data_IF_559138356220
#
_entry.id   IF_559138356220
#
_cell.length_a   1.000
_cell.length_b   1.000
_cell.length_c   1.000
_cell.angle_alpha   90.00
_cell.angle_beta   90.00
_cell.angle_gamma   90.00
#
_symmetry.space_group_name_H-M   'P 1'
#
loop_
_entity.id
_entity.type
_entity.pdbx_description
1 polymer ?
#
# COMPACT_ATOMS: atom_id res chain seq x y z
N UNK A 1 7.89 -18.88 -8.46
CA UNK A 1 7.58 -19.74 -9.93
C UNK A 1 5.83 -19.50 -9.78
N UNK A 2 5.36 -19.12 -10.72
CA UNK A 2 3.70 -18.95 -10.69
C UNK A 2 2.88 -20.20 -10.95
N UNK A 3 2.16 -20.33 -10.63
CA UNK A 3 1.29 -21.59 -10.60
C UNK A 3 0.08 -21.20 -11.83
N UNK A 4 -0.35 -21.84 -12.19
CA UNK A 4 -1.94 -21.94 -12.86
C UNK A 4 -2.31 -21.07 -12.77
N UNK A 5 -3.35 -21.20 -11.55
CA UNK A 5 -4.44 -20.61 -10.79
C UNK A 5 -3.49 -19.59 -9.49
N UNK A 6 -2.44 -19.43 -9.60
CA UNK A 6 -1.76 -18.20 -8.41
C UNK A 6 -0.31 -17.72 -9.16
N UNK A 7 -1.07 -16.26 -9.41
CA UNK A 7 0.53 -15.33 -9.67
C UNK A 7 1.50 -14.82 -8.88
N UNK A 8 2.97 -14.72 -9.15
CA UNK A 8 3.86 -13.89 -8.46
C UNK A 8 3.24 -12.59 -7.69
N UNK A 9 3.56 -12.14 -6.63
CA UNK A 9 3.57 -11.44 -5.36
C UNK A 9 3.22 -9.69 -6.75
N UNK A 10 1.96 -9.09 -6.01
CA UNK A 10 1.83 -7.79 -6.32
C UNK A 10 0.52 -7.46 -5.59
N UNK A 11 0.89 -6.08 -5.48
CA UNK A 11 -0.65 -5.10 -4.78
C UNK A 11 -0.89 -3.97 -5.10
N UNK A 12 -1.59 -3.40 -5.92
CA UNK A 12 -2.43 -2.94 -6.77
C UNK A 12 -3.23 -1.94 -5.25
N UNK A 13 -2.66 -0.71 -5.48
CA UNK A 13 -3.15 0.24 -4.60
C UNK A 13 -3.97 1.76 -5.38
N UNK A 14 -5.69 2.21 -5.57
CA UNK A 14 -5.44 3.06 -6.07
C UNK A 14 -6.03 4.40 -5.01
N UNK A 15 -5.50 5.57 -5.59
CA UNK A 15 -6.54 6.63 -4.98
C UNK A 15 -6.45 8.22 -5.77
N UNK A 16 -7.90 9.03 -6.19
CA UNK A 16 -8.20 9.84 -6.99
C UNK A 16 -6.92 9.47 -8.21
N UNK A 17 -7.45 8.44 -8.59
CA UNK A 17 -7.00 8.18 -10.15
C UNK A 17 -5.74 7.87 -10.95
N UNK A 18 -4.94 7.81 -9.48
CA UNK A 18 -3.61 7.21 -9.58
C UNK A 18 -3.49 5.43 -9.06
N UNK A 19 -2.46 5.48 -9.55
CA UNK A 19 -2.03 3.81 -8.99
C UNK A 19 -0.51 3.79 -8.65
N UNK A 20 -0.86 3.33 -7.60
CA UNK A 20 0.47 2.58 -6.38
C UNK A 20 0.31 1.02 -6.75
N UNK A 21 1.82 0.55 -7.63
CA UNK A 21 2.02 -0.78 -7.55
C UNK A 21 3.12 -1.42 -6.45
N UNK A 22 2.95 -2.59 -5.40
CA UNK A 22 3.63 -2.73 -4.93
C UNK A 22 4.12 -4.25 -5.53
N UNK A 23 5.11 -4.35 -5.53
CA UNK A 23 5.99 -5.32 -6.48
C UNK A 23 5.18 -5.68 -7.71
N UNK A 24 6.19 -6.72 -8.02
CA UNK A 24 5.73 -6.71 -9.63
C UNK A 24 6.31 -7.87 -10.12
N UNK A 25 5.67 -9.11 -9.34
CA UNK A 25 6.32 -10.38 -9.46
C UNK A 25 5.66 -10.95 -11.16
N UNK A 26 5.90 -11.92 -11.74
CA UNK A 26 5.90 -12.76 -13.11
C UNK A 26 4.09 -12.70 -12.76
N UNK A 27 3.41 -12.76 -14.26
CA UNK A 27 1.76 -12.77 -13.80
C UNK A 27 1.24 -11.60 -13.64
N UNK A 28 1.71 -10.60 -13.36
CA UNK A 28 1.40 -9.16 -12.47
C UNK A 28 0.37 -8.55 -13.74
N UNK A 29 1.11 -8.52 -14.39
CA UNK A 29 0.23 -7.52 -16.17
C UNK A 29 -0.79 -8.55 -16.14
N UNK A 30 -1.28 -9.50 -16.14
CA UNK A 30 -1.95 -10.45 -16.41
C UNK A 30 -3.35 -10.59 -15.72
N UNK A 31 -2.71 -10.38 -14.24
CA UNK A 31 -4.02 -10.27 -13.22
C UNK A 31 -4.75 -8.39 -13.08
N UNK A 32 -3.79 -7.48 -13.50
CA UNK A 32 -4.62 -6.46 -13.94
C UNK A 32 -5.63 -6.59 -15.21
N UNK A 33 -5.25 -7.07 -15.85
CA UNK A 33 -6.02 -7.23 -17.43
C UNK A 33 -6.83 -8.04 -16.87
N UNK A 34 -7.30 -9.08 -16.25
CA UNK A 34 -8.32 -9.95 -15.68
C UNK A 34 -9.29 -8.96 -14.78
N UNK A 35 -8.52 -8.14 -14.43
CA UNK A 35 -9.73 -7.22 -13.58
C UNK A 35 -10.17 -6.38 -14.04
N UNK A 36 -10.00 -6.01 -15.75
CA UNK A 36 -10.27 -4.72 -16.10
C UNK A 36 -9.53 -3.65 -15.81
N UNK A 37 -8.24 -3.98 -14.94
CA UNK A 37 -7.50 -2.09 -15.11
C UNK A 37 -6.32 -2.38 -15.83
N UNK A 38 -6.38 -0.90 -16.44
CA UNK A 38 -5.42 -0.63 -16.99
C UNK A 38 -4.15 -0.09 -16.22
N UNK A 39 -2.94 -0.70 -16.75
CA UNK A 39 -1.29 -0.42 -16.32
C UNK A 39 -0.99 1.09 -16.82
N UNK A 40 -2.01 1.85 -17.36
CA UNK A 40 -1.47 3.35 -17.95
C UNK A 40 -1.32 4.53 -16.79
N UNK A 41 -2.34 3.97 -15.77
CA UNK A 41 -2.77 5.09 -14.42
C UNK A 41 -1.70 4.61 -13.50
N UNK A 42 -0.50 3.52 -13.47
CA UNK A 42 0.55 3.39 -12.50
C UNK A 42 1.36 4.42 -12.28
N UNK A 43 1.41 5.38 -11.62
CA UNK A 43 1.89 6.95 -11.26
C UNK A 43 3.34 6.16 -10.60
N UNK A 44 3.51 5.53 -9.18
CA UNK A 44 4.50 4.45 -8.91
C UNK A 44 4.47 3.00 -8.84
N UNK A 45 5.74 2.81 -8.44
CA UNK A 45 5.84 1.13 -8.58
C UNK A 45 6.89 1.04 -7.17
N UNK A 46 6.39 0.65 -5.82
CA UNK A 46 7.19 0.00 -5.04
C UNK A 46 7.87 -0.84 -4.59
N UNK A 47 8.87 -1.33 -4.64
CA UNK A 47 9.46 -2.90 -4.18
C UNK A 47 9.70 -3.15 -2.74
N UNK A 48 9.01 -4.20 -2.21
CA UNK A 48 9.87 -4.29 -1.21
C UNK A 48 10.94 -4.79 -0.75
N UNK A 49 11.48 -5.83 -1.85
CA UNK A 49 12.86 -6.24 -2.16
C UNK A 49 13.25 -6.63 -3.25
N UNK A 50 14.19 -7.36 -3.91
CA UNK A 50 14.69 -7.94 -5.07
C UNK A 50 14.56 -9.12 -5.49
N UNK A 51 13.50 -9.98 -4.63
CA UNK A 51 13.83 -11.35 -5.21
C UNK A 51 13.09 -11.65 -6.31
N UNK A 52 13.56 -12.47 -7.23
CA UNK A 52 12.72 -12.72 -8.44
C UNK A 52 11.28 -12.55 -8.77
N UNK A 53 10.47 -13.26 -7.42
CA UNK A 53 9.12 -13.69 -7.33
C UNK A 53 8.01 -12.08 -7.01
N UNK A 54 8.95 -10.78 -6.79
CA UNK A 54 8.37 -9.69 -6.90
C UNK A 54 9.02 -8.73 -8.13
N UNK A 55 9.35 -9.03 -8.80
CA UNK A 55 10.23 -8.38 -9.84
C UNK A 55 10.47 -8.29 -11.01
N UNK A 56 10.20 -10.14 -11.15
CA UNK A 56 10.38 -10.67 -12.61
C UNK A 56 9.18 -10.19 -13.41
N UNK A 57 8.11 -9.83 -12.95
CA UNK A 57 7.82 -9.38 -13.96
C UNK A 57 7.24 -7.96 -14.90
N UNK A 58 8.69 -6.94 -13.98
CA UNK A 58 8.46 -5.80 -14.33
C UNK A 58 9.27 -5.23 -15.83
N UNK A 59 9.53 -5.61 -16.42
CA UNK A 59 10.15 -5.87 -17.59
C UNK A 59 8.85 -5.85 -18.70
N UNK A 60 8.52 -6.93 -19.01
CA UNK A 60 6.90 -7.17 -19.06
C UNK A 60 5.67 -5.35 -18.82
N UNK A 61 5.79 -5.97 -17.40
CA UNK A 61 4.69 -4.48 -16.97
C UNK A 61 5.16 -2.51 -18.16
N UNK A 62 6.62 -2.85 -18.03
CA UNK A 62 6.87 -1.33 -18.27
C UNK A 62 6.59 -1.26 -20.22
N UNK A 63 6.49 -2.23 -20.79
CA UNK A 63 6.59 -2.45 -21.99
C UNK A 63 4.66 -2.27 -22.23
N UNK A 64 4.17 -2.87 -21.33
CA UNK A 64 2.63 -2.88 -21.16
C UNK A 64 1.80 -1.55 -21.15
N UNK A 65 2.87 -0.99 -20.33
CA UNK A 65 2.45 0.52 -20.07
C UNK A 65 2.63 1.51 -21.24
N UNK A 66 3.82 1.60 -21.84
CA UNK A 66 4.45 2.32 -23.04
C UNK A 66 3.50 1.48 -23.87
N UNK A 67 2.79 0.18 -24.27
CA UNK A 67 1.94 0.06 -25.33
C UNK A 67 0.70 0.84 -25.08
N UNK A 68 0.33 0.74 -23.91
CA UNK A 68 -0.70 1.67 -23.43
C UNK A 68 -0.83 3.47 -23.48
N UNK A 69 0.15 3.67 -24.20
CA UNK A 69 0.67 5.04 -24.52
C UNK A 69 0.65 5.89 -23.37
N UNK A 70 1.23 5.12 -22.35
CA UNK A 70 1.84 5.98 -21.18
C UNK A 70 2.80 7.05 -21.70
N UNK A 71 2.79 8.36 -21.37
CA UNK A 71 4.35 9.32 -21.28
C UNK A 71 4.64 10.07 -20.32
N UNK A 72 3.45 9.75 -18.94
CA UNK A 72 3.91 10.86 -17.75
C UNK A 72 5.10 9.89 -17.12
N UNK A 73 5.89 10.23 -17.01
CA UNK A 73 6.79 9.67 -15.64
C UNK A 73 6.42 8.98 -14.40
N UNK A 74 7.43 7.45 -14.51
CA UNK A 74 7.38 6.77 -13.08
C UNK A 74 7.82 6.50 -12.30
N UNK A 75 7.39 6.87 -11.06
CA UNK A 75 8.43 6.73 -9.66
C UNK A 75 8.53 5.57 -9.08
N UNK A 76 9.45 4.96 -8.99
CA UNK A 76 10.15 3.46 -8.45
C UNK A 76 10.76 3.90 -7.22
N UNK A 77 10.35 3.26 -5.63
CA UNK A 77 11.05 3.21 -5.00
C UNK A 77 11.03 1.95 -4.96
N UNK A 78 12.36 1.41 -3.71
CA UNK A 78 12.87 0.22 -3.00
C UNK A 78 13.79 0.63 -2.68
N UNK A 79 14.76 -0.75 -1.78
CA UNK A 79 16.09 -0.58 -1.51
C UNK A 79 16.98 -0.15 -1.98
N UNK A 80 18.25 0.06 -1.40
CA UNK A 80 19.34 0.71 -2.28
C UNK A 80 19.95 -0.46 -3.39
N UNK A 81 20.39 0.06 -4.50
CA UNK A 81 20.96 -0.74 -5.56
C UNK A 81 19.26 -0.50 -6.46
N UNK A 82 18.31 0.02 -6.09
CA UNK A 82 17.05 -0.14 -7.36
C UNK A 82 17.50 0.40 -8.70
N UNK A 83 18.00 1.11 -8.89
CA UNK A 83 18.39 1.81 -10.30
C UNK A 83 19.11 0.62 -10.90
N UNK A 84 20.04 0.26 -10.44
CA UNK A 84 20.86 -1.13 -10.96
C UNK A 84 20.18 -2.06 -11.68
N UNK A 85 19.70 -2.67 -10.61
CA UNK A 85 18.64 -3.89 -10.72
C UNK A 85 17.54 -3.30 -11.66
N UNK A 86 17.23 -1.82 -11.77
CA UNK A 86 16.02 -1.93 -12.79
C UNK A 86 16.17 -1.71 -14.54
N UNK A 87 17.43 -1.04 -14.27
CA UNK A 87 18.42 -1.26 -15.52
C UNK A 87 19.10 -2.62 -16.26
N UNK A 88 18.86 -3.03 -14.92
CA UNK A 88 19.71 -4.43 -15.52
C UNK A 88 18.41 -5.04 -16.20
N UNK A 89 17.26 -5.15 -15.56
CA UNK A 89 16.28 -6.30 -15.83
C UNK A 89 15.88 -5.96 -17.06
N UNK A 90 15.87 -4.13 -17.48
CA UNK A 90 14.75 -3.38 -18.70
C UNK A 90 15.82 -3.50 -20.14
N UNK A 91 17.12 -3.78 -20.04
CA UNK A 91 17.75 -3.90 -21.25
C UNK A 91 16.60 -4.76 -22.59
N UNK A 92 16.45 -5.48 -22.07
CA UNK A 92 15.15 -5.86 -23.04
C UNK A 92 14.04 -4.78 -23.63
N UNK A 93 14.04 -3.75 -22.86
CA UNK A 93 12.91 -2.78 -23.05
C UNK A 93 13.20 -1.66 -23.10
N UNK A 94 14.37 -1.49 -23.73
CA UNK A 94 15.77 -0.18 -23.58
C UNK A 94 15.04 1.22 -23.87
N UNK A 95 14.07 1.64 -24.68
CA UNK A 95 13.31 2.68 -25.07
C UNK A 95 11.73 2.58 -24.74
N UNK A 96 11.45 3.46 -23.89
CA UNK A 96 9.90 3.33 -23.29
C UNK A 96 9.49 5.03 -23.74
N UNK A 97 8.04 5.37 -23.81
CA UNK A 97 7.80 6.37 -24.16
C UNK A 97 7.76 7.67 -22.77
N UNK A 98 7.96 6.92 -21.73
CA UNK A 98 8.18 7.88 -20.83
C UNK A 98 9.59 7.51 -19.57
N UNK A 99 9.80 8.30 -18.90
CA UNK A 99 10.51 8.49 -17.64
C UNK A 99 10.87 7.28 -17.16
N UNK A 100 11.81 7.00 -16.01
CA UNK A 100 11.43 6.15 -14.76
C UNK A 100 12.74 7.30 -14.15
N UNK A 101 11.71 7.32 -12.80
CA UNK A 101 12.29 8.00 -11.67
C UNK A 101 12.50 7.38 -9.76
N UNK A 102 13.80 7.56 -9.83
CA UNK A 102 14.36 6.66 -9.00
C UNK A 102 14.26 7.21 -7.66
N UNK A 103 13.73 6.35 -6.23
CA UNK A 103 14.02 6.93 -4.95
C UNK A 103 14.20 5.77 -4.63
N UNK A 104 16.01 5.60 -3.55
CA UNK A 104 16.32 4.59 -3.39
C UNK A 104 16.25 4.90 -1.53
N UNK A 105 15.39 3.92 -0.82
CA UNK A 105 15.23 4.11 0.42
C UNK A 105 16.44 3.73 1.28
N UNK A 106 16.88 4.00 1.91
CA UNK A 106 18.52 4.42 2.91
C UNK A 106 17.65 4.42 3.96
N UNK A 107 16.91 4.76 4.89
CA UNK A 107 16.73 5.00 6.33
C UNK A 107 15.72 3.43 6.57
N UNK A 108 15.85 3.44 7.31
CA UNK A 108 14.72 2.40 8.23
C UNK A 108 13.08 2.40 8.22
N UNK A 109 12.85 3.67 8.37
CA UNK A 109 12.01 4.27 8.03
C UNK A 109 11.95 5.76 7.29
N UNK A 110 11.17 5.20 6.11
CA UNK A 110 10.94 6.48 5.56
C UNK A 110 8.97 7.02 5.31
N UNK A 111 9.27 8.25 4.84
CA UNK A 111 7.79 8.83 4.11
C UNK A 111 8.43 8.94 2.50
N UNK A 112 7.54 8.79 1.86
CA UNK A 112 7.29 9.03 0.49
C UNK A 112 6.21 10.12 0.36
N UNK A 113 6.01 10.73 -0.58
CA UNK A 113 5.29 11.79 -0.91
C UNK A 113 4.53 11.02 -2.87
N UNK A 114 3.11 11.04 -2.08
CA UNK A 114 2.65 10.70 -3.55
C UNK A 114 2.21 12.58 -4.54
N UNK A 115 3.07 12.19 -6.05
CA UNK A 115 2.49 13.08 -6.52
C UNK A 115 1.47 13.70 -6.34
N UNK A 116 1.31 15.36 -6.03
CA UNK A 116 0.16 16.12 -6.34
C UNK A 116 -1.09 15.97 -5.01
N UNK A 117 -0.76 15.26 -4.31
CA UNK A 117 -1.99 14.53 -2.97
C UNK A 117 -0.78 14.99 -1.35
N UNK A 118 -2.11 15.54 -0.85
CA UNK A 118 -0.86 16.30 0.47
C UNK A 118 -2.12 15.91 1.52
N UNK A 119 -2.89 14.57 1.21
CA UNK A 119 -3.30 13.99 2.52
C UNK A 119 -3.30 12.67 2.35
N UNK A 120 -2.50 12.22 1.56
CA UNK A 120 -2.18 10.74 1.28
C UNK A 120 -0.93 10.35 1.53
N UNK A 121 0.00 9.72 2.76
CA UNK A 121 1.03 9.57 3.05
C UNK A 121 1.57 7.97 2.78
N UNK A 122 2.41 7.71 2.27
CA UNK A 122 3.06 6.11 2.21
C UNK A 122 4.58 6.24 3.09
N UNK A 123 4.52 5.17 4.01
CA UNK A 123 5.61 5.36 5.21
C UNK A 123 6.22 3.50 4.38
N UNK A 124 7.33 4.20 4.14
CA UNK A 124 7.90 2.16 4.09
C UNK A 124 8.78 2.09 5.43
N UNK A 125 8.79 0.87 5.78
CA UNK A 125 9.55 0.48 6.81
C UNK A 125 10.30 -0.54 6.57
N UNK A 126 11.86 -1.32 7.72
CA UNK A 126 12.38 -1.90 7.41
C UNK A 126 11.44 -3.43 8.41
N UNK A 127 11.70 -4.54 7.69
CA UNK A 127 10.75 -5.56 8.28
C UNK A 127 12.62 -6.33 8.06
N UNK A 128 11.73 -7.47 9.20
CA UNK A 128 13.31 -8.83 8.82
C UNK A 128 13.17 -9.84 7.91
N UNK A 129 14.43 -9.53 6.52
CA UNK A 129 14.27 -10.74 5.92
C UNK A 129 15.71 -11.08 6.09
N UNK A 130 15.90 -11.56 4.78
CA UNK A 130 17.51 -12.06 4.45
C UNK A 130 18.25 -10.71 3.68
N UNK A 131 17.46 -10.06 2.91
CA UNK A 131 18.14 -9.12 2.27
C UNK A 131 17.06 -8.01 2.96
N UNK A 132 17.74 -6.65 2.54
CA UNK A 132 17.06 -5.63 2.78
C UNK A 132 15.51 -5.56 1.75
N UNK A 133 14.79 -5.40 3.13
CA UNK A 133 13.45 -5.79 3.06
C UNK A 133 12.53 -4.71 3.34
N UNK A 134 11.41 -4.02 2.85
CA UNK A 134 10.29 -3.03 3.47
C UNK A 134 8.95 -3.34 3.19
N UNK A 135 8.26 -2.88 4.09
CA UNK A 135 6.91 -2.90 4.31
C UNK A 135 6.55 -1.60 3.78
N UNK A 136 5.10 -1.17 3.66
CA UNK A 136 4.32 -0.08 3.69
C UNK A 136 3.12 -0.20 3.84
N UNK A 137 2.95 1.09 4.43
CA UNK A 137 1.58 1.97 5.42
C UNK A 137 1.04 3.06 4.38
N UNK A 138 0.23 2.66 4.10
CA UNK A 138 -0.86 3.79 3.02
C UNK A 138 -1.92 4.74 4.11
N UNK A 139 -1.75 5.88 4.47
CA UNK A 139 -2.96 6.49 5.04
C UNK A 139 -3.18 7.62 4.51
N UNK A 140 -4.50 7.83 4.74
CA UNK A 140 -5.43 8.54 4.01
C UNK A 140 -6.15 9.42 5.02
N UNK A 141 -5.61 10.36 5.41
CA UNK A 141 -5.81 11.93 6.43
C UNK A 141 -7.38 12.46 6.17
N UNK A 142 -8.29 12.62 6.85
CA UNK A 142 -9.27 12.93 6.70
C UNK A 142 -9.69 14.20 8.35
N UNK A 143 -10.03 15.37 6.97
CA UNK A 143 -9.81 16.26 8.17
C UNK A 143 -11.28 16.59 8.78
N UNK A 144 -11.61 17.29 9.48
CA UNK A 144 -12.68 18.25 10.31
C UNK A 144 -13.46 18.40 9.33
N UNK A 145 -15.03 18.06 10.30
CA UNK A 145 -16.29 18.77 9.87
C UNK A 145 -16.11 20.08 9.19
N UNK A 146 -16.23 20.82 8.28
CA UNK A 146 -16.33 22.38 7.96
C UNK A 146 -17.54 22.20 9.18
N UNK A 147 -17.07 23.63 10.30
CA UNK A 147 -18.21 24.61 10.59
C UNK A 147 -19.17 25.64 9.69
N UNK A 148 -19.95 25.60 9.40
CA UNK A 148 -20.64 26.43 8.75
C UNK A 148 -20.82 28.26 9.84
N UNK A 149 -21.64 27.45 10.99
CA UNK A 149 -21.72 28.81 12.37
C UNK A 149 -20.24 29.48 12.29
N UNK A 150 -19.14 28.95 12.75
CA UNK A 150 -18.10 29.17 13.18
C UNK A 150 -17.34 29.85 12.17
N UNK A 151 -17.50 29.44 10.35
CA UNK A 151 -16.78 30.65 9.32
C UNK A 151 -17.94 31.54 9.40
N UNK A 152 -19.35 31.60 9.44
CA UNK A 152 -20.44 32.88 9.55
C UNK A 152 -19.84 33.94 10.60
N UNK A 153 -19.82 33.11 11.91
CA UNK A 153 -19.28 34.06 13.06
C UNK A 153 -17.79 34.66 13.09
N UNK A 154 -16.84 34.38 11.92
CA UNK A 154 -15.88 34.73 11.53
C UNK A 154 -15.97 35.74 10.45
N UNK A 155 -17.32 35.82 9.83
CA UNK A 155 -17.53 36.95 8.69
C UNK A 155 -16.61 36.18 7.49
N UNK A 156 -16.37 35.17 7.23
CA UNK A 156 -15.48 34.22 6.45
C UNK A 156 -17.02 34.19 4.74
N UNK A 157 -16.12 34.88 3.77
CA UNK A 157 -16.93 34.98 2.21
C UNK A 157 -17.18 33.56 2.23
N UNK A 158 -18.67 33.04 1.41
CA UNK A 158 -18.86 31.76 1.23
C UNK A 158 -18.29 31.18 0.14
N UNK A 159 -18.12 32.16 -0.52
CA UNK A 159 -17.08 31.67 -2.15
C UNK A 159 -15.68 31.27 -1.74
N UNK A 160 -15.32 31.63 -0.38
CA UNK A 160 -14.25 30.58 0.25
C UNK A 160 -13.98 29.55 0.95
N UNK A 161 -15.71 28.86 1.37
CA UNK A 161 -15.97 27.92 2.71
C UNK A 161 -15.36 26.47 1.21
N UNK A 162 -15.26 26.19 0.37
CA UNK A 162 -14.67 25.22 -0.14
C UNK A 162 -13.65 25.30 -0.35
N UNK A 163 -12.59 26.68 -0.54
CA UNK A 163 -10.87 26.23 -0.86
C UNK A 163 -10.91 26.17 0.41
N UNK A 164 -11.08 26.48 2.12
CA UNK A 164 -10.69 26.36 3.30
C UNK A 164 -10.94 24.87 3.39
N UNK A 165 -12.20 24.07 3.33
CA UNK A 165 -12.83 22.69 3.19
C UNK A 165 -11.45 21.93 2.60
N UNK A 166 -10.92 22.01 1.96
CA UNK A 166 -9.87 21.63 0.79
C UNK A 166 -8.55 21.52 1.45
N UNK A 167 -8.36 22.66 2.61
CA UNK A 167 -7.28 22.64 3.36
C UNK A 167 -6.31 24.24 2.95
N UNK A 168 -7.12 24.73 1.78
CA UNK A 168 -6.42 25.89 1.05
C UNK A 168 -5.80 26.93 2.34
N UNK A 169 -5.16 27.26 2.85
CA UNK A 169 -4.91 28.89 3.47
C UNK A 169 -5.57 29.80 1.88
N UNK A 170 -6.11 30.98 2.53
CA UNK A 170 -6.63 31.65 1.34
C UNK A 170 -6.85 33.28 2.10
N UNK A 171 -6.17 34.30 1.00
CA UNK A 171 -6.52 35.75 1.26
C UNK A 171 -7.71 36.44 0.99
N UNK A 172 -8.32 37.22 1.51
CA UNK A 172 -9.99 37.44 1.47
C UNK A 172 -9.57 39.01 0.81
N UNK A 173 -10.49 39.55 0.10
CA UNK A 173 -10.64 40.87 0.03
C UNK A 173 -10.45 41.99 0.61
N UNK A 174 -10.21 41.99 1.85
CA UNK A 174 -9.95 42.75 3.31
C UNK A 174 -8.25 42.37 3.56
N UNK A 175 -7.51 41.77 2.51
CA UNK A 175 -6.38 41.19 2.77
C UNK A 175 -6.57 40.57 3.95
N UNK A 176 -7.18 39.75 4.93
CA UNK A 176 -7.01 38.77 6.12
C UNK A 176 -6.30 37.50 5.15
N UNK A 177 -5.73 36.89 6.07
CA UNK A 177 -4.98 35.10 5.49
C UNK A 177 -6.22 34.48 6.53
N UNK A 178 -6.94 33.71 5.91
CA UNK A 178 -7.79 32.75 6.23
C UNK A 178 -7.40 31.14 6.11
N UNK A 179 -7.46 30.50 7.05
CA UNK A 179 -6.92 29.23 7.26
C UNK A 179 -7.65 28.07 7.53
N UNK A 180 -7.88 26.82 7.25
CA UNK A 180 -8.28 25.95 7.44
C UNK A 180 -8.94 25.71 9.01
N UNK A 181 -8.25 25.69 9.60
CA UNK A 181 -8.41 25.77 11.48
C UNK A 181 -9.52 26.32 11.89
N UNK A 182 -9.37 27.85 11.04
CA UNK A 182 -10.34 29.07 11.30
C UNK A 182 -12.04 28.28 11.01
N UNK A 183 -12.64 27.11 10.21
CA UNK A 183 -13.41 26.81 10.13
C UNK A 183 -13.86 25.07 9.83
N UNK A 184 -12.76 24.41 10.00
CA UNK A 184 -12.62 22.95 10.21
C UNK A 184 -12.56 22.57 11.87
N UNK A 185 -13.73 21.44 12.25
CA UNK A 185 -13.30 21.15 13.50
C UNK A 185 -12.09 20.06 13.61
N UNK A 186 -11.86 18.62 14.34
CA UNK A 186 -11.09 17.78 14.71
C UNK A 186 -10.97 17.54 13.76
N UNK A 187 -9.81 16.96 13.21
CA UNK A 187 -9.25 15.93 12.22
C UNK A 187 -10.11 14.55 12.81
N UNK A 188 -10.58 13.73 11.65
CA UNK A 188 -11.09 12.90 11.84
C UNK A 188 -10.69 11.56 11.93
N UNK A 189 -10.78 10.38 12.44
CA UNK A 189 -10.19 9.12 11.55
C UNK A 189 -10.33 8.93 9.95
N UNK A 190 -9.05 8.85 9.64
CA UNK A 190 -8.64 8.43 8.34
C UNK A 190 -8.92 7.22 8.02
N UNK A 191 -7.90 6.27 7.08
CA UNK A 191 -8.06 5.17 6.33
C UNK A 191 -6.38 5.17 6.60
N UNK A 192 -6.08 3.54 7.09
CA UNK A 192 -4.68 3.03 6.99
C UNK A 192 -4.59 1.66 6.36
N UNK A 193 -4.23 1.29 5.51
CA UNK A 193 -3.74 0.25 4.70
C UNK A 193 -2.22 -0.36 4.80
N UNK A 194 -1.90 -1.27 5.08
CA UNK A 194 -0.50 -2.07 5.47
C UNK A 194 -0.45 -2.63 4.67
N UNK A 195 0.91 -2.96 4.33
CA UNK A 195 0.76 -4.10 3.54
C UNK A 195 2.65 -4.82 3.81
N UNK A 196 3.21 -5.94 4.27
CA UNK A 196 3.90 -6.67 4.28
C UNK A 196 4.23 -7.91 4.15
N UNK A 197 4.93 -8.38 3.22
CA UNK A 197 5.72 -9.27 3.13
C UNK A 197 6.74 -9.81 2.93
N UNK A 198 7.33 -10.85 3.32
CA UNK A 198 8.71 -11.60 2.66
C UNK A 198 9.71 -11.37 4.37
N UNK A 199 8.89 -11.56 5.64
CA UNK A 199 9.72 -11.01 6.69
C UNK A 199 9.15 -12.14 8.09
N UNK A 200 10.39 -12.39 8.64
CA UNK A 200 9.58 -12.76 10.45
C UNK A 200 8.73 -12.06 11.18
N UNK A 201 8.26 -11.70 11.88
CA UNK A 201 7.31 -11.04 12.80
C UNK A 201 8.37 -9.99 13.53
N UNK A 202 7.79 -8.84 13.75
CA UNK A 202 8.67 -7.82 13.94
C UNK A 202 7.45 -7.09 14.46
N UNK A 203 8.40 -5.96 15.36
CA UNK A 203 7.77 -4.75 16.07
C UNK A 203 7.23 -3.37 15.27
N UNK A 204 7.94 -3.26 13.82
CA UNK A 204 7.82 -2.43 12.71
C UNK A 204 5.85 -2.34 12.36
N UNK A 205 5.80 -4.54 12.29
CA UNK A 205 4.62 -4.81 11.71
C UNK A 205 3.43 -4.19 12.72
N UNK A 206 3.74 -4.20 13.44
CA UNK A 206 2.75 -3.97 14.80
C UNK A 206 2.35 -2.79 15.10
N UNK A 207 3.47 -1.66 15.31
CA UNK A 207 3.48 -0.42 15.01
C UNK A 207 2.58 0.57 13.83
N UNK A 208 2.69 -0.04 13.03
CA UNK A 208 2.24 0.55 11.53
C UNK A 208 0.93 0.36 11.27
N UNK A 209 0.50 -1.25 11.57
CA UNK A 209 -0.15 -1.98 11.56
C UNK A 209 -1.61 -1.46 12.59
N UNK A 210 -0.92 -0.62 13.62
CA UNK A 210 -1.70 -0.47 15.12
C UNK A 210 -3.46 0.28 14.31
N UNK A 211 -4.25 -0.15 14.40
CA UNK A 211 -5.68 0.27 14.01
C UNK A 211 -5.92 0.59 12.60
N UNK A 212 -5.45 -0.18 11.68
CA UNK A 212 -5.56 -0.22 10.43
C UNK A 212 -6.56 -0.50 9.77
N UNK A 213 -7.39 -0.31 8.98
CA UNK A 213 -8.51 -0.65 8.29
C UNK A 213 -8.04 -2.05 7.22
N UNK A 214 -7.12 -2.28 7.25
CA UNK A 214 -6.52 -3.52 6.46
C UNK A 214 -4.85 -3.59 6.53
N UNK A 215 -4.46 -4.87 7.00
CA UNK A 215 -3.30 -5.00 7.48
C UNK A 215 -3.46 -6.91 5.79
N UNK A 216 -2.76 -6.28 5.52
CA UNK A 216 -2.02 -7.60 4.43
C UNK A 216 -0.70 -7.76 4.77
N UNK A 217 -0.89 -9.02 4.99
CA UNK A 217 0.68 -9.98 5.54
C UNK A 217 0.68 -11.05 5.31
N UNK A 218 1.94 -11.48 4.61
CA UNK A 218 2.63 -12.86 4.24
C UNK A 218 2.13 -14.16 5.19
N UNK A 219 1.61 -15.58 4.84
CA UNK A 219 1.51 -16.21 5.51
C UNK A 219 2.01 -17.32 4.58
N UNK A 220 3.69 -17.58 4.25
CA UNK A 220 3.95 -18.70 3.89
C UNK A 220 3.62 -19.67 4.05
N UNK A 221 3.67 -20.74 5.06
CA UNK A 221 3.41 -21.71 6.00
C UNK A 221 1.99 -21.95 6.66
N UNK A 222 1.35 -22.47 5.73
CA UNK A 222 -0.15 -22.67 6.97
C UNK A 222 -0.16 -23.80 8.16
N UNK A 223 0.61 -24.54 8.21
CA UNK A 223 0.87 -25.62 9.45
C UNK A 223 2.23 -24.73 9.91
N UNK A 224 1.87 -25.24 11.37
CA UNK A 224 2.48 -24.70 13.11
C UNK A 224 4.16 -25.22 12.61
N UNK A 225 4.25 -26.57 12.61
CA UNK A 225 4.91 -27.34 12.45
C UNK A 225 6.17 -27.01 11.38
N UNK A 226 5.98 -26.27 10.62
CA UNK A 226 6.74 -25.36 9.49
C UNK A 226 7.25 -24.03 10.25
N UNK A 227 7.19 -24.00 11.52
CA UNK A 227 7.35 -22.94 12.08
C UNK A 227 9.54 -22.53 12.27
N UNK A 228 9.82 -23.80 11.95
CA UNK A 228 11.41 -24.34 11.92
C UNK A 228 11.98 -23.47 10.64
N UNK A 229 11.15 -24.20 9.58
CA UNK A 229 11.74 -23.40 8.20
C UNK A 229 11.20 -22.31 7.76
N UNK A 230 10.51 -21.75 8.41
CA UNK A 230 9.81 -20.01 8.85
C UNK A 230 11.00 -19.45 9.32
N UNK A 231 11.49 -19.71 10.32
CA UNK A 231 12.39 -19.20 10.75
C UNK A 231 13.72 -18.87 9.91
N UNK A 232 14.28 -20.18 9.37
CA UNK A 232 14.79 -20.44 8.68
C UNK A 232 15.58 -19.57 7.43
N UNK A 233 13.81 -19.22 6.86
CA UNK A 233 13.62 -19.00 5.23
C UNK A 233 13.14 -17.19 5.83
N UNK A 234 13.38 -16.84 6.81
CA UNK A 234 13.17 -15.42 7.37
C UNK A 234 11.64 -15.48 6.76
N UNK A 235 10.68 -16.21 7.04
CA UNK A 235 9.52 -15.89 6.37
C UNK A 235 8.47 -16.28 7.72
N UNK A 236 7.21 -16.11 7.88
CA UNK A 236 6.14 -16.54 9.09
C UNK A 236 4.64 -17.69 8.63
N UNK A 237 4.64 -18.14 9.58
CA UNK A 237 3.11 -19.38 9.40
C UNK A 237 2.17 -18.41 9.63
N UNK A 238 0.83 -19.18 8.91
CA UNK A 238 -0.37 -18.11 9.31
C UNK A 238 -0.78 -17.91 10.96
N UNK A 239 -0.28 -18.94 11.51
CA UNK A 239 -0.23 -18.12 13.36
C UNK A 239 0.12 -17.48 14.13
N UNK A 240 1.50 -17.49 13.22
CA UNK A 240 2.70 -15.74 13.83
C UNK A 240 2.08 -14.38 13.08
N UNK A 241 1.40 -14.47 11.80
CA UNK A 241 0.78 -13.77 11.09
C UNK A 241 -0.75 -13.22 11.95
N UNK A 242 -1.14 -13.95 12.35
CA UNK A 242 -2.69 -13.91 13.38
C UNK A 242 -2.14 -13.03 14.79
N UNK A 243 -1.02 -13.69 15.36
CA UNK A 243 -0.20 -13.08 16.53
C UNK A 243 0.34 -11.52 16.27
N UNK A 244 0.68 -10.96 14.82
CA UNK A 244 0.90 -9.97 14.71
C UNK A 244 -0.55 -9.21 14.78
N UNK A 245 -1.53 -9.28 13.74
CA UNK A 245 -2.51 -8.84 14.34
C UNK A 245 -3.40 -8.71 14.98
N UNK A 246 -3.38 -9.60 15.75
CA UNK A 246 -3.79 -9.49 17.53
C UNK A 246 -3.37 -8.71 18.07
N UNK A 247 -2.09 -7.74 18.02
CA UNK A 247 -1.68 -7.33 18.74
C UNK A 247 -1.29 -5.75 18.05
N UNK A 248 -1.55 -5.74 16.96
CA UNK A 248 -1.96 -4.73 15.83
C UNK A 248 -3.48 -3.96 16.03
N UNK A 249 -3.92 -5.00 16.33
CA UNK A 249 -5.70 -4.74 16.17
C UNK A 249 -6.14 -3.94 15.07
N UNK A 250 -5.93 -4.43 13.90
CA UNK A 250 -6.30 -3.39 12.40
C UNK A 250 -7.69 -4.46 12.57
N UNK A 251 -8.79 -3.63 11.52
CA UNK A 251 -10.36 -3.93 11.50
C UNK A 251 -9.89 -5.67 10.89
N UNK A 252 -9.41 -5.91 9.90
CA UNK A 252 -9.36 -6.88 9.24
C UNK A 252 -7.58 -7.46 8.95
N UNK A 253 -7.46 -8.65 8.68
CA UNK A 253 -6.28 -8.85 8.05
C UNK A 253 -6.63 -9.88 6.60
N UNK A 254 -5.59 -9.43 5.33
CA UNK A 254 -5.64 -10.59 4.64
C UNK A 254 -4.45 -11.02 4.43
N UNK A 255 -4.30 -12.78 4.56
CA UNK A 255 -3.08 -13.58 4.58
C UNK A 255 -2.63 -13.68 3.07
N UNK A 256 -1.73 -13.28 2.50
CA UNK A 256 -0.87 -13.64 1.31
C UNK A 256 0.47 -14.24 0.92
N UNK A 257 1.10 -14.24 0.31
CA UNK A 257 2.40 -15.13 -0.37
C UNK A 257 2.38 -16.21 0.32
N UNK A 258 1.71 -16.99 -0.33
CA UNK A 258 1.46 -18.57 0.12
C UNK A 258 3.10 -19.39 -0.68
N UNK A 259 3.40 -20.20 0.32
CA UNK A 259 4.41 -21.10 -0.43
C UNK A 259 3.36 -22.04 -1.39
N UNK A 260 4.50 -22.21 -2.75
CA UNK A 260 3.95 -22.89 -3.67
C UNK A 260 3.31 -24.15 -3.13
N UNK A 261 3.86 -24.59 -2.46
CA UNK A 261 3.60 -26.21 -2.39
C UNK A 261 1.76 -25.80 -1.52
N UNK A 262 1.72 -24.81 -0.73
CA UNK A 262 0.60 -24.61 0.03
C UNK A 262 -1.08 -24.11 -1.24
N UNK A 263 -1.48 -25.31 -1.50
CA UNK A 263 -2.58 -25.46 -2.36
C UNK A 263 -3.79 -24.68 -1.83
N UNK A 264 -4.53 -25.16 -0.30
CA UNK A 264 -5.95 -24.38 0.30
C UNK A 264 -5.52 -24.13 1.36
N UNK A 265 -5.11 -22.48 1.82
CA UNK A 265 -5.00 -21.86 2.12
C UNK A 265 -6.07 -22.03 3.50
N UNK A 266 -7.48 -22.09 2.65
CA UNK A 266 -8.55 -21.98 3.57
C UNK A 266 -8.75 -23.26 4.64
N UNK A 267 -7.97 -24.24 4.39
CA UNK A 267 -7.99 -25.40 5.57
C UNK A 267 -7.32 -24.50 6.14
N UNK A 268 -6.33 -23.79 6.87
CA UNK A 268 -5.53 -23.54 7.82
C UNK A 268 -6.37 -22.23 8.45
N UNK A 269 -7.26 -21.42 8.05
CA UNK A 269 -7.64 -19.96 8.08
C UNK A 269 -8.75 -20.96 9.87
N UNK A 270 -9.34 -21.78 10.20
CA UNK A 270 -10.12 -22.09 11.41
C UNK A 270 -8.92 -21.74 12.56
N UNK A 271 -7.83 -22.14 12.44
CA UNK A 271 -6.12 -22.11 13.57
C UNK A 271 -5.95 -20.59 13.61
N UNK A 272 -6.13 -19.53 12.43
CA UNK A 272 -5.98 -18.27 12.71
C UNK A 272 -7.06 -17.59 13.24
N UNK A 273 -8.23 -18.01 12.49
CA UNK A 273 -9.30 -16.95 13.10
C UNK A 273 -9.54 -17.10 14.68
N UNK A 274 -9.47 -18.57 15.58
CA UNK A 274 -8.90 -18.21 16.89
C UNK A 274 -7.88 -17.54 17.75
N UNK A 275 -7.17 -17.12 16.97
CA UNK A 275 -6.35 -16.10 17.26
C UNK A 275 -6.72 -14.52 17.12
N UNK A 276 -7.30 -14.26 15.52
CA UNK A 276 -7.20 -13.05 15.45
C UNK A 276 -8.76 -13.68 14.28
N UNK A 277 -10.20 -13.00 14.60
CA UNK A 277 -11.31 -13.43 14.02
C UNK A 277 -11.55 -12.90 12.28
N UNK A 278 -11.21 -11.82 12.01
CA UNK A 278 -11.62 -11.13 10.89
C UNK A 278 -9.86 -11.22 10.03
N UNK A 279 -10.08 -12.34 10.25
CA UNK A 279 -8.55 -12.85 9.13
C UNK A 279 -9.41 -13.73 7.55
N UNK A 280 -8.84 -13.32 6.62
CA UNK A 280 -9.44 -14.00 5.53
C UNK A 280 -8.21 -14.68 4.90
N UNK A 281 -8.23 -14.89 3.75
CA UNK A 281 -7.27 -16.04 2.93
C UNK A 281 -7.39 -14.77 1.74
N UNK A 282 -5.72 -14.09 1.12
CA UNK A 282 -5.74 -13.60 -0.37
C UNK A 282 -6.12 -14.63 -1.16
N UNK A 283 -6.43 -14.06 -2.46
CA UNK A 283 -6.76 -14.60 -3.64
C UNK A 283 -6.27 -13.77 -4.86
N UNK A 284 -5.94 -13.62 -6.09
CA UNK A 284 -5.69 -13.05 -7.14
C UNK A 284 -6.75 -12.93 -7.20
N UNK A 285 -6.55 -11.04 -7.77
CA UNK A 285 -8.12 -10.25 -8.30
C UNK A 285 -9.24 -10.01 -6.50
N UNK A 286 -8.42 -10.29 -5.48
CA UNK A 286 -9.41 -9.82 -4.50
C UNK A 286 -9.17 -8.37 -4.40
N UNK A 287 -10.51 -7.51 -4.06
CA UNK A 287 -10.42 -6.32 -4.05
C UNK A 287 -11.19 -5.61 -2.90
N UNK A 288 -10.55 -4.75 -1.98
CA UNK A 288 -11.57 -3.98 -1.31
C UNK A 288 -11.49 -2.47 -1.62
N UNK A 289 -12.70 -2.06 -1.33
CA UNK A 289 -12.38 0.01 -1.32
C UNK A 289 -12.62 -0.37 0.10
N UNK A 290 -11.95 0.90 0.74
CA UNK A 290 -11.82 1.20 2.07
C UNK A 290 -12.93 2.84 1.69
N UNK A 291 -13.43 3.03 2.65
CA UNK A 291 -14.18 3.71 2.69
C UNK A 291 -14.12 4.53 3.86
N UNK A 292 -14.55 6.29 4.29
CA UNK A 292 -14.59 6.47 5.70
C UNK A 292 -15.92 6.11 6.49
N UNK A 293 -15.68 5.58 7.76
CA UNK A 293 -16.81 5.00 8.64
C UNK A 293 -17.89 6.58 8.67
N UNK A 294 -18.56 6.75 8.42
CA UNK A 294 -19.69 7.52 9.04
C UNK A 294 -19.76 8.00 10.14
N UNK A 295 -19.91 9.06 10.40
CA UNK A 295 -19.57 9.56 12.02
C UNK A 295 -21.08 9.54 12.61
N UNK A 296 -21.22 8.91 13.27
CA UNK A 296 -22.46 8.73 13.99
C UNK A 296 -22.99 9.98 14.57
N UNK A 297 -24.31 10.29 14.01
CA UNK A 297 -24.89 11.75 14.16
C UNK A 297 -24.91 11.86 16.04
N UNK A 298 -24.67 12.53 15.98
CA UNK A 298 -24.63 12.92 17.32
C UNK A 298 -26.11 14.23 17.54
#
# INVERSE_FOLDING_TARGET
MPLPYRYLTSLMVRYNGKGILVDCGEGTQVALRRRGWSPKPIDMILFTHYHADHISGLPGMLLTMGNAERTEPVLMVGPKGLARVVNSLRVIAPELPFEIQFLELTEREQEIALPGETDFHIHAFRVNHNVPCYGYAFQLDRKGRFDAERAKAQEIPVKLWSRLQKGEVVESEDGRVLTPDMVLGQPRKGLKLVYSTDTRPCENIVKYAEGADLLICEGMYGEPENAAKAREKKHMTFTEAAGIARKASPKQMWLTHYSPSLIKPDEFMPAVRKIFPDSFPGKDGKTITLTFENDEKD
#
